data_IF_090924813601
#
_entry.id   IF_090924813601
#
_cell.length_a   1.000
_cell.length_b   1.000
_cell.length_c   1.000
_cell.angle_alpha   90.00
_cell.angle_beta   90.00
_cell.angle_gamma   90.00
#
_symmetry.space_group_name_H-M   'P 1'
#
loop_
_entity.id
_entity.type
_entity.pdbx_description
1 polymer ?
#
# COMPACT_ATOMS: atom_id res chain seq x y z
N UNK A 1 -66.82 -31.48 7.99
CA UNK A 1 -65.74 -31.50 8.80
C UNK A 1 -65.41 -32.84 7.92
N UNK A 2 -63.98 -32.53 7.04
CA UNK A 2 -62.86 -33.52 7.53
C UNK A 2 -63.08 -34.80 6.77
N UNK A 3 -61.40 -35.55 5.96
CA UNK A 3 -60.29 -34.93 5.45
C UNK A 3 -60.35 -35.81 4.73
N UNK A 4 -59.78 -35.46 3.09
CA UNK A 4 -59.58 -36.28 2.46
C UNK A 4 -58.21 -36.98 2.35
N UNK A 5 -57.97 -38.26 2.07
CA UNK A 5 -57.79 -38.74 0.90
C UNK A 5 -56.69 -38.87 0.21
N UNK A 6 -55.64 -39.20 0.65
CA UNK A 6 -55.01 -40.35 -1.03
C UNK A 6 -53.94 -39.31 -1.62
N UNK A 7 -53.10 -39.35 -1.42
CA UNK A 7 -51.96 -40.48 -2.59
C UNK A 7 -52.13 -40.06 -3.49
N UNK A 8 -51.96 -39.03 -4.31
CA UNK A 8 -51.47 -39.52 -6.23
C UNK A 8 -50.89 -37.72 -6.42
N UNK A 9 -50.08 -37.43 -5.84
CA UNK A 9 -49.08 -35.91 -6.66
C UNK A 9 -48.53 -36.46 -7.40
N UNK A 10 -48.54 -36.24 -8.58
CA UNK A 10 -47.91 -35.86 -9.95
C UNK A 10 -46.59 -35.68 -9.37
N UNK A 11 -45.73 -36.59 -10.24
CA UNK A 11 -44.59 -36.34 -11.04
C UNK A 11 -44.35 -34.97 -12.07
N UNK A 12 -43.79 -34.14 -11.45
CA UNK A 12 -43.33 -33.13 -12.08
C UNK A 12 -41.97 -33.26 -12.81
N UNK A 13 -41.98 -33.94 -14.08
CA UNK A 13 -41.11 -33.26 -14.60
C UNK A 13 -40.13 -32.27 -14.47
N UNK A 14 -38.84 -32.12 -13.67
CA UNK A 14 -38.13 -31.14 -14.01
C UNK A 14 -37.00 -31.15 -15.60
N UNK A 15 -37.90 -30.15 -16.14
CA UNK A 15 -37.08 -29.84 -18.04
C UNK A 15 -35.54 -29.98 -17.31
N UNK A 16 -34.44 -29.83 -18.12
CA UNK A 16 -33.46 -29.84 -17.62
C UNK A 16 -33.28 -28.91 -18.18
N UNK A 17 -32.66 -27.64 -17.81
CA UNK A 17 -32.25 -26.02 -17.90
C UNK A 17 -31.39 -26.26 -18.63
N UNK A 18 -31.63 -25.26 -19.99
CA UNK A 18 -30.71 -25.54 -20.79
C UNK A 18 -29.21 -24.56 -20.31
N UNK A 19 -28.07 -25.26 -20.51
CA UNK A 19 -26.90 -24.99 -20.19
C UNK A 19 -26.57 -23.80 -21.34
N UNK A 20 -26.81 -22.24 -20.79
CA UNK A 20 -26.46 -21.22 -21.77
C UNK A 20 -25.24 -21.25 -21.68
N UNK A 21 -24.32 -21.64 -22.23
CA UNK A 21 -22.97 -21.54 -22.65
C UNK A 21 -23.02 -19.84 -23.00
N UNK A 22 -22.37 -19.48 -22.16
CA UNK A 22 -21.11 -17.84 -22.65
C UNK A 22 -20.53 -17.93 -21.38
N UNK A 23 -18.96 -18.68 -21.22
CA UNK A 23 -17.57 -17.98 -20.70
C UNK A 23 -17.41 -16.98 -21.82
N UNK A 24 -18.35 -15.76 -21.38
CA UNK A 24 -17.47 -14.76 -21.91
C UNK A 24 -15.89 -14.57 -21.75
N UNK A 25 -15.10 -14.28 -22.96
CA UNK A 25 -14.12 -13.92 -22.44
C UNK A 25 -13.77 -13.55 -21.33
N UNK A 26 -13.05 -13.74 -20.86
CA UNK A 26 -12.57 -12.40 -19.29
C UNK A 26 -12.61 -11.09 -20.18
N UNK A 27 -12.68 -10.21 -19.77
CA UNK A 27 -12.50 -9.01 -20.63
C UNK A 27 -10.97 -8.78 -20.47
N UNK A 28 -10.27 -8.81 -21.70
CA UNK A 28 -9.15 -8.53 -21.50
C UNK A 28 -9.33 -7.08 -21.33
N UNK A 29 -9.03 -6.63 -20.00
CA UNK A 29 -8.22 -5.37 -19.60
C UNK A 29 -6.60 -5.32 -20.36
N UNK A 30 -6.67 -4.79 -21.80
CA UNK A 30 -5.60 -4.62 -22.17
C UNK A 30 -4.66 -4.61 -21.03
N UNK A 31 -3.51 -5.09 -21.10
CA UNK A 31 -2.80 -5.25 -20.03
C UNK A 31 -2.03 -4.19 -20.27
N UNK A 32 -1.84 -2.59 -20.12
CA UNK A 32 -0.54 -1.61 -20.89
C UNK A 32 -0.01 -2.14 -20.10
N UNK A 33 1.10 -2.86 -20.87
CA UNK A 33 2.62 -2.78 -20.49
C UNK A 33 3.20 -1.78 -19.90
N UNK A 34 3.22 -2.00 -18.53
CA UNK A 34 4.22 -0.64 -17.86
C UNK A 34 5.31 0.26 -18.98
N UNK A 35 5.39 1.10 -19.30
CA UNK A 35 6.78 1.83 -19.86
C UNK A 35 7.88 0.44 -19.43
N UNK A 36 9.05 0.62 -19.66
CA UNK A 36 10.38 0.43 -19.12
C UNK A 36 10.72 1.21 -18.00
N UNK A 37 10.35 2.65 -18.27
CA UNK A 37 10.68 3.45 -17.45
C UNK A 37 9.91 3.61 -16.22
N UNK A 38 8.39 2.91 -16.14
CA UNK A 38 7.58 3.24 -14.90
C UNK A 38 8.36 1.53 -14.26
N UNK A 39 9.14 0.69 -14.94
CA UNK A 39 9.45 -0.74 -14.56
C UNK A 39 10.62 0.00 -13.82
N UNK A 40 11.71 0.40 -14.26
CA UNK A 40 12.77 0.84 -13.46
C UNK A 40 12.36 2.03 -12.36
N UNK A 41 11.07 2.94 -12.48
CA UNK A 41 10.78 3.62 -11.42
C UNK A 41 10.26 2.57 -10.28
N UNK A 42 9.66 1.64 -10.34
CA UNK A 42 9.06 0.69 -9.38
C UNK A 42 10.12 0.32 -8.52
N UNK A 43 10.98 -0.38 -9.87
CA UNK A 43 12.05 -1.51 -9.10
C UNK A 43 13.59 -0.65 -8.26
N UNK A 44 13.36 1.12 -8.94
CA UNK A 44 14.11 2.12 -7.79
C UNK A 44 13.72 2.12 -6.33
N UNK A 45 12.17 2.71 -6.57
CA UNK A 45 11.49 2.97 -5.19
C UNK A 45 11.22 1.98 -4.36
N UNK A 46 10.79 0.41 -4.93
CA UNK A 46 10.82 -1.05 -4.34
C UNK A 46 12.74 -0.98 -3.48
N UNK A 47 13.61 -0.93 -4.46
CA UNK A 47 15.39 -0.77 -3.70
C UNK A 47 15.62 -0.30 -2.96
N UNK A 48 15.17 1.30 -2.78
CA UNK A 48 14.89 2.17 -1.95
C UNK A 48 14.53 2.14 -0.87
N UNK A 49 12.96 1.26 -0.64
CA UNK A 49 11.96 1.13 0.38
C UNK A 49 12.95 -0.07 0.91
N UNK A 50 13.53 -1.38 0.19
CA UNK A 50 14.37 -2.26 1.25
C UNK A 50 15.46 -1.54 1.77
N UNK A 51 16.01 -0.63 1.44
CA UNK A 51 17.11 -0.69 1.85
C UNK A 51 16.99 1.15 3.34
N UNK A 52 15.58 1.54 3.05
CA UNK A 52 15.30 2.03 4.39
C UNK A 52 14.38 1.38 5.59
N UNK A 53 14.17 0.40 4.87
CA UNK A 53 13.51 -0.76 6.26
C UNK A 53 13.57 -1.31 7.15
N UNK A 54 15.07 -1.74 7.30
CA UNK A 54 15.68 -1.86 8.78
C UNK A 54 16.29 -0.97 9.67
N UNK A 55 16.43 0.59 9.33
CA UNK A 55 16.32 1.57 10.17
C UNK A 55 14.98 1.75 10.61
N UNK A 56 13.82 1.85 9.73
CA UNK A 56 12.30 1.87 10.39
C UNK A 56 11.95 0.87 11.25
N UNK A 57 12.32 -0.10 10.96
CA UNK A 57 12.15 -1.68 11.81
C UNK A 57 13.22 -1.54 13.59
N UNK A 58 14.31 -0.97 13.18
CA UNK A 58 14.64 -0.34 14.01
C UNK A 58 14.20 0.61 15.25
N UNK A 59 13.88 1.24 14.52
CA UNK A 59 13.48 2.80 15.06
C UNK A 59 12.08 2.37 15.94
N UNK A 60 10.84 1.39 15.48
CA UNK A 60 10.12 0.77 16.25
C UNK A 60 9.97 0.05 17.66
N UNK A 61 11.30 -0.11 17.97
CA UNK A 61 11.53 -0.95 18.80
C UNK A 61 10.83 -2.19 19.46
N UNK A 62 10.50 -2.60 18.64
CA UNK A 62 9.35 -4.03 19.10
C UNK A 62 10.15 -5.39 17.84
N UNK A 63 11.34 -4.74 17.42
CA UNK A 63 11.43 -6.32 16.71
C UNK A 63 12.88 -6.31 17.54
N UNK A 64 13.31 -7.52 17.34
CA UNK A 64 14.93 -8.30 17.51
C UNK A 64 15.64 -7.53 16.70
N UNK A 65 16.91 -6.81 17.21
CA UNK A 65 17.88 -6.25 16.04
C UNK A 65 19.02 -7.24 15.63
N UNK A 66 19.41 -8.44 16.03
CA UNK A 66 19.63 -9.18 15.62
C UNK A 66 18.90 -10.24 14.41
N UNK A 67 17.88 -9.86 14.31
CA UNK A 67 16.49 -10.90 13.70
C UNK A 67 16.36 -9.91 12.66
N UNK A 68 16.31 -8.27 12.53
CA UNK A 68 16.21 -7.52 10.93
C UNK A 68 16.61 -7.45 9.75
N UNK A 69 17.57 -8.22 9.56
CA UNK A 69 18.07 -8.45 8.40
C UNK A 69 17.98 -9.72 7.48
N UNK A 70 18.07 -10.62 8.57
CA UNK A 70 17.17 -12.02 8.14
C UNK A 70 16.05 -12.11 7.83
N UNK A 71 15.08 -11.35 8.28
CA UNK A 71 13.72 -10.70 8.07
C UNK A 71 13.55 -9.48 6.79
N UNK A 72 14.35 -9.06 6.45
CA UNK A 72 14.76 -8.16 5.24
C UNK A 72 14.68 -9.00 3.90
N UNK A 73 15.39 -9.78 4.46
CA UNK A 73 16.43 -11.04 3.35
C UNK A 73 15.13 -11.76 2.79
N UNK A 74 13.89 -12.02 4.01
CA UNK A 74 12.99 -13.43 3.36
C UNK A 74 12.10 -12.51 2.57
N UNK A 75 11.78 -10.95 3.16
CA UNK A 75 10.65 -10.14 2.35
C UNK A 75 11.04 -10.34 0.83
N UNK A 76 12.29 -9.97 0.76
CA UNK A 76 13.03 -9.98 -0.36
C UNK A 76 12.54 -11.45 -1.18
N UNK A 77 13.17 -12.20 -0.88
CA UNK A 77 13.22 -13.46 -1.54
C UNK A 77 11.67 -13.73 -1.76
N UNK A 78 10.48 -13.51 -1.14
CA UNK A 78 9.20 -13.79 -1.85
C UNK A 78 8.60 -12.06 -2.06
N UNK A 79 9.38 -11.64 -2.74
CA UNK A 79 8.75 -10.79 -3.81
C UNK A 79 8.94 -11.12 -4.28
N UNK A 80 7.31 -10.25 -5.25
CA UNK A 80 6.60 -10.19 -6.60
C UNK A 80 6.63 -9.04 -7.28
N UNK A 81 6.90 -8.78 -8.28
CA UNK A 81 6.84 -7.69 -9.11
C UNK A 81 5.30 -6.95 -9.22
N UNK A 82 5.41 -5.58 -9.32
CA UNK A 82 4.48 -4.54 -9.18
C UNK A 82 3.53 -4.89 -8.03
N UNK A 83 4.05 -5.74 -7.00
CA UNK A 83 3.37 -5.42 -5.75
C UNK A 83 4.52 -4.51 -4.25
N UNK A 84 3.72 -4.28 -3.12
CA UNK A 84 4.46 -3.26 -2.71
C UNK A 84 5.25 -4.38 -1.55
N UNK A 85 5.68 -3.74 -0.64
CA UNK A 85 6.54 -4.53 0.15
C UNK A 85 6.04 -5.07 1.26
N UNK A 86 5.75 -6.27 1.51
CA UNK A 86 4.56 -6.95 2.12
C UNK A 86 5.23 -8.36 2.81
N UNK A 87 4.73 -8.12 4.38
CA UNK A 87 4.83 -9.06 5.03
C UNK A 87 3.95 -10.20 4.95
N UNK A 88 2.55 -9.52 3.99
CA UNK A 88 1.63 -11.23 3.89
C UNK A 88 2.26 -11.80 3.26
N UNK A 89 3.09 -12.38 3.27
CA UNK A 89 3.52 -13.85 2.74
C UNK A 89 4.54 -15.08 4.22
N UNK A 90 4.64 -14.18 5.39
CA UNK A 90 5.27 -14.61 6.31
C UNK A 90 4.27 -14.93 7.49
N UNK A 91 3.22 -15.06 7.34
CA UNK A 91 1.41 -15.23 8.03
C UNK A 91 2.07 -16.16 8.96
N UNK A 92 2.05 -15.82 10.24
CA UNK A 92 1.74 -16.53 12.04
C UNK A 92 3.02 -17.88 11.88
N UNK A 93 2.78 -18.67 11.06
CA UNK A 93 3.72 -20.00 11.32
C UNK A 93 4.92 -20.15 10.08
N UNK A 94 5.12 -19.22 9.25
CA UNK A 94 6.03 -19.26 8.42
C UNK A 94 7.34 -19.35 8.65
N UNK A 95 8.42 -20.33 8.48
CA UNK A 95 9.53 -20.94 9.34
C UNK A 95 10.64 -20.10 8.03
N UNK A 96 11.41 -19.27 8.48
CA UNK A 96 12.65 -19.00 7.83
C UNK A 96 13.82 -18.79 8.64
N UNK A 97 14.93 -18.96 7.90
CA UNK A 97 16.45 -19.04 8.54
C UNK A 97 16.64 -17.65 8.84
N UNK A 98 17.48 -17.03 9.92
CA UNK A 98 18.25 -16.39 10.08
C UNK A 98 19.41 -16.59 9.93
N UNK A 99 20.63 -15.46 9.83
CA UNK A 99 21.78 -15.33 9.76
C UNK A 99 23.02 -16.47 10.48
N UNK A 100 22.42 -16.27 11.18
CA UNK A 100 22.95 -18.33 11.87
C UNK A 100 22.61 -19.71 11.59
N UNK A 101 21.82 -19.54 10.83
CA UNK A 101 21.15 -20.67 10.15
C UNK A 101 19.89 -21.19 11.20
N UNK A 102 19.54 -20.68 11.97
CA UNK A 102 18.53 -20.97 13.33
C UNK A 102 16.98 -20.64 12.01
N UNK A 103 16.28 -21.99 12.68
CA UNK A 103 14.82 -21.28 11.96
C UNK A 103 13.96 -20.75 13.30
N UNK A 104 13.33 -19.56 12.39
CA UNK A 104 12.84 -18.59 13.23
C UNK A 104 11.23 -17.86 12.64
N UNK A 105 10.28 -17.98 13.48
CA UNK A 105 8.80 -17.31 13.03
C UNK A 105 9.48 -15.43 12.88
N UNK A 106 8.17 -15.10 11.70
CA UNK A 106 8.05 -13.35 12.38
C UNK A 106 7.48 -13.09 13.89
N UNK A 107 6.75 -13.76 14.54
CA UNK A 107 6.84 -13.51 15.79
C UNK A 107 7.62 -13.69 17.02
N UNK A 108 8.62 -14.72 16.84
CA UNK A 108 9.74 -14.78 16.86
C UNK A 108 11.40 -13.51 17.21
N UNK A 109 10.30 -13.19 16.12
CA UNK A 109 11.08 -12.48 15.77
C UNK A 109 10.87 -10.54 16.42
N UNK A 110 9.70 -10.69 17.36
CA UNK A 110 9.27 -9.48 18.46
C UNK A 110 10.42 -9.60 19.81
N UNK A 111 10.46 -9.02 20.55
CA UNK A 111 10.80 -8.34 21.93
C UNK A 111 9.66 -8.99 22.53
N UNK A 112 10.04 -9.98 23.47
CA UNK A 112 8.54 -10.56 23.90
C UNK A 112 7.87 -9.56 24.99
N UNK A 113 7.92 -8.44 25.93
CA UNK A 113 7.26 -7.39 26.13
C UNK A 113 6.91 -6.22 25.37
N UNK A 114 7.91 -5.88 24.72
CA UNK A 114 7.39 -4.87 23.88
C UNK A 114 6.06 -5.07 21.90
N UNK A 115 6.27 -6.43 22.03
CA UNK A 115 5.95 -7.45 20.59
C UNK A 115 4.38 -7.69 21.22
N UNK A 116 3.92 -7.90 22.76
CA UNK A 116 3.00 -8.96 23.11
C UNK A 116 1.78 -9.33 22.37
N UNK A 117 1.42 -7.96 21.72
CA UNK A 117 0.35 -7.27 21.65
C UNK A 117 0.72 -7.00 19.53
N UNK A 118 1.61 -6.83 19.35
CA UNK A 118 2.07 -6.17 18.39
C UNK A 118 1.67 -7.41 16.74
N UNK A 119 1.00 -6.99 16.27
CA UNK A 119 0.33 -7.83 14.80
C UNK A 119 1.85 -6.94 14.12
N UNK A 120 3.26 -7.92 13.95
CA UNK A 120 4.27 -7.79 13.27
C UNK A 120 3.83 -7.79 11.17
N UNK A 121 3.07 -8.82 10.75
CA UNK A 121 2.96 -8.33 9.16
C UNK A 121 2.03 -6.95 9.37
N UNK A 122 0.81 -6.37 9.83
CA UNK A 122 0.33 -5.19 9.69
C UNK A 122 1.35 -3.87 10.30
N UNK A 123 2.08 -4.41 11.13
CA UNK A 123 3.35 -3.33 11.56
C UNK A 123 4.30 -2.96 10.25
N UNK A 124 4.82 -4.00 9.57
CA UNK A 124 5.59 -4.22 8.67
C UNK A 124 4.99 -3.74 7.53
N UNK A 125 3.69 -4.06 7.20
CA UNK A 125 3.07 -3.62 5.80
C UNK A 125 2.75 -1.88 5.87
N UNK A 126 2.67 -1.60 7.35
CA UNK A 126 2.07 0.35 7.70
C UNK A 126 3.56 0.71 7.42
N UNK A 127 4.72 0.14 7.76
CA UNK A 127 6.25 0.69 7.81
C UNK A 127 6.38 1.05 6.34
N UNK A 128 6.32 -0.19 5.39
CA UNK A 128 6.94 -0.53 3.95
C UNK A 128 5.88 0.44 3.61
N UNK A 129 4.64 0.25 3.84
CA UNK A 129 3.93 1.60 3.00
C UNK A 129 3.95 2.82 3.13
N UNK A 130 3.78 3.74 4.26
CA UNK A 130 4.76 4.62 4.63
C UNK A 130 6.34 4.84 3.80
N UNK A 131 6.81 4.40 4.48
CA UNK A 131 8.61 4.72 3.20
C UNK A 131 8.00 4.45 1.51
N UNK A 132 7.33 3.81 1.56
CA UNK A 132 6.82 3.67 -0.16
C UNK A 132 6.31 5.23 -0.43
N UNK A 133 5.14 5.30 0.20
CA UNK A 133 4.73 6.85 -0.11
C UNK A 133 5.61 8.29 -0.19
N UNK A 134 6.53 7.99 1.04
CA UNK A 134 7.70 9.05 1.23
C UNK A 134 9.00 9.08 -0.28
N UNK A 135 9.43 7.97 -0.68
CA UNK A 135 9.75 7.74 -1.37
C UNK A 135 9.72 8.07 -3.03
N UNK A 136 8.48 7.45 -3.25
CA UNK A 136 7.21 7.95 -4.63
C UNK A 136 7.40 9.45 -4.90
N UNK A 137 6.75 9.75 -3.35
CA UNK A 137 6.67 11.57 -3.35
C UNK A 137 8.21 12.01 -4.03
N UNK A 138 9.36 11.83 -3.76
CA UNK A 138 10.66 12.42 -4.30
C UNK A 138 10.76 12.17 -5.55
N UNK A 139 10.48 10.50 -5.96
CA UNK A 139 10.46 10.78 -7.73
C UNK A 139 9.45 11.27 -8.43
N UNK A 140 8.53 11.32 -7.50
CA UNK A 140 7.08 12.08 -8.09
C UNK A 140 8.24 13.72 -8.54
N UNK A 141 7.85 14.23 -7.22
CA UNK A 141 8.94 15.47 -7.71
C UNK A 141 9.70 16.03 -8.63
N UNK A 142 10.63 14.84 -8.91
CA UNK A 142 11.85 14.84 -10.00
C UNK A 142 11.04 14.52 -11.02
N UNK A 143 9.61 14.19 -11.30
CA UNK A 143 9.62 13.85 -12.71
C UNK A 143 8.62 15.13 -12.90
N UNK A 144 7.78 15.34 -11.87
CA UNK A 144 7.23 16.73 -12.43
C UNK A 144 7.82 18.11 -12.73
N UNK A 145 9.19 18.20 -12.32
CA UNK A 145 9.84 18.80 -12.65
C UNK A 145 10.37 18.88 -14.10
N UNK A 146 10.91 17.65 -14.48
CA UNK A 146 11.52 17.09 -15.61
C UNK A 146 10.69 17.23 -16.74
N UNK A 147 9.18 17.35 -15.96
CA UNK A 147 7.68 17.82 -17.43
C UNK A 147 7.52 19.25 -17.34
N UNK A 148 8.20 20.06 -16.54
CA UNK A 148 7.71 21.63 -16.62
C UNK A 148 6.83 22.05 -15.67
N UNK A 149 6.47 21.16 -14.44
CA UNK A 149 5.91 22.05 -13.86
C UNK A 149 6.47 22.71 -12.74
N UNK A 150 6.02 23.69 -12.52
CA UNK A 150 6.45 25.32 -11.75
C UNK A 150 6.22 24.89 -10.59
N UNK A 151 5.03 24.28 -9.91
CA UNK A 151 4.69 24.77 -8.78
C UNK A 151 3.77 23.71 -7.96
N UNK A 152 4.12 23.02 -6.53
CA UNK A 152 3.01 22.10 -6.25
C UNK A 152 2.50 22.65 -5.24
N UNK A 153 1.38 21.70 -4.65
CA UNK A 153 0.64 21.92 -3.63
C UNK A 153 0.53 21.38 -2.65
N UNK A 154 0.60 21.06 -1.43
CA UNK A 154 0.88 20.20 -0.47
C UNK A 154 -0.32 19.94 0.12
N UNK A 155 -0.88 18.46 0.17
CA UNK A 155 -2.40 18.69 0.69
C UNK A 155 -2.44 17.38 2.06
N UNK A 156 -3.23 17.37 3.07
CA UNK A 156 -2.78 16.09 4.03
C UNK A 156 -3.40 15.12 3.81
N UNK A 157 -2.94 13.65 3.67
CA UNK A 157 -3.59 12.86 3.34
C UNK A 157 -5.31 11.90 3.85
N UNK A 158 -5.08 12.82 4.88
CA UNK A 158 -7.09 12.79 5.77
C UNK A 158 -7.26 14.25 5.79
N UNK A 159 -8.42 14.80 5.44
CA UNK A 159 -8.78 16.50 5.40
C UNK A 159 -8.69 15.87 7.09
N UNK A 160 -8.31 17.32 7.61
CA UNK A 160 -8.10 18.14 8.97
C UNK A 160 -6.93 16.54 10.11
N UNK A 161 -6.64 15.52 9.38
CA UNK A 161 -5.12 15.38 10.12
C UNK A 161 -4.01 15.66 10.24
N UNK A 162 -3.35 16.53 9.65
CA UNK A 162 -1.85 17.43 9.81
C UNK A 162 -2.11 19.04 9.56
N UNK A 163 -2.41 19.64 11.09
CA UNK A 163 -2.71 21.22 11.44
C UNK A 163 -1.48 21.46 10.54
N UNK A 164 -0.20 21.21 10.85
CA UNK A 164 0.59 22.17 9.89
C UNK A 164 0.55 22.15 8.40
N UNK A 165 0.31 20.94 7.74
CA UNK A 165 0.20 20.60 6.17
C UNK A 165 -0.63 21.97 5.67
N UNK A 166 -1.95 21.92 6.98
CA UNK A 166 -3.07 22.75 7.36
C UNK A 166 -2.50 24.40 6.96
N UNK A 167 -1.67 24.81 7.65
CA UNK A 167 -1.09 26.36 7.97
C UNK A 167 -0.16 26.25 6.92
N UNK A 168 0.39 24.97 6.19
CA UNK A 168 1.19 25.34 4.82
C UNK A 168 0.77 25.08 3.32
N UNK A 169 -0.33 25.07 3.31
CA UNK A 169 -1.44 24.74 2.35
C UNK A 169 -0.52 25.85 1.20
N UNK A 170 0.17 26.88 1.47
CA UNK A 170 0.52 27.88 0.43
C UNK A 170 1.05 26.50 -1.09
N UNK A 171 1.09 27.60 -2.39
CA UNK A 171 1.69 27.06 -3.31
C UNK A 171 3.22 26.73 -3.20
N UNK A 172 3.84 25.68 -3.33
CA UNK A 172 5.17 26.28 -3.52
C UNK A 172 5.89 26.11 -4.83
N UNK A 173 6.94 26.57 -5.28
CA UNK A 173 8.14 26.42 -6.64
C UNK A 173 8.39 24.58 -6.13
N UNK A 174 8.47 23.98 -7.28
CA UNK A 174 8.65 22.88 -6.81
C UNK A 174 10.41 22.63 -6.76
N UNK A 175 11.08 22.87 -7.17
CA UNK A 175 12.37 22.85 -6.33
C UNK A 175 12.84 23.34 -4.64
N UNK A 176 11.45 24.20 -4.71
CA UNK A 176 11.84 24.57 -2.98
C UNK A 176 10.26 23.83 -2.24
N UNK A 177 9.73 22.73 -2.74
CA UNK A 177 9.28 22.21 -1.85
C UNK A 177 9.56 21.21 -0.69
N UNK A 178 8.97 21.68 0.33
CA UNK A 178 9.52 20.75 1.66
C UNK A 178 9.09 19.69 1.33
N UNK A 179 10.12 18.39 2.47
CA UNK A 179 10.48 17.08 1.90
C UNK A 179 9.18 16.63 3.34
N UNK A 180 8.64 15.85 2.81
CA UNK A 180 7.17 14.92 3.56
C UNK A 180 7.68 13.42 4.03
N UNK A 181 7.62 13.60 5.06
CA UNK A 181 7.23 14.27 6.48
C UNK A 181 7.68 15.49 6.78
N UNK A 182 7.18 16.41 7.35
CA UNK A 182 8.06 17.91 7.69
C UNK A 182 8.91 17.48 8.99
N UNK A 183 10.15 18.33 9.07
CA UNK A 183 10.93 18.03 9.64
C UNK A 183 10.63 17.76 11.56
N UNK A 184 9.88 18.09 11.87
CA UNK A 184 8.86 18.39 13.57
C UNK A 184 7.70 17.25 13.17
N UNK A 185 6.99 16.75 12.32
CA UNK A 185 6.14 15.69 11.95
C UNK A 185 5.74 14.86 13.24
N UNK A 186 5.22 14.77 13.97
CA UNK A 186 4.98 14.18 15.25
C UNK A 186 4.25 12.65 14.97
N UNK A 187 3.55 12.25 13.82
CA UNK A 187 2.75 11.67 13.15
C UNK A 187 3.92 10.22 13.25
N UNK A 188 3.72 8.78 13.47
CA UNK A 188 4.38 7.68 13.04
C UNK A 188 4.03 7.69 11.76
N UNK A 189 3.03 7.39 10.89
CA UNK A 189 2.75 7.01 9.61
C UNK A 189 2.88 8.41 8.82
N UNK A 190 3.11 8.68 7.91
CA UNK A 190 2.48 10.40 7.66
C UNK A 190 2.02 10.06 6.20
N UNK A 191 0.74 10.35 5.63
CA UNK A 191 0.09 10.14 4.20
C UNK A 191 -0.17 11.43 3.35
N UNK A 192 0.58 12.81 3.95
CA UNK A 192 0.74 14.03 3.24
C UNK A 192 1.54 13.58 1.87
N UNK A 193 0.82 14.19 0.74
CA UNK A 193 1.65 14.84 -0.66
C UNK A 193 1.29 15.67 -1.23
N UNK A 194 2.23 15.94 -2.00
CA UNK A 194 2.79 16.93 -3.22
C UNK A 194 1.31 16.94 -4.54
N UNK A 195 0.80 17.76 -4.44
CA UNK A 195 -0.20 17.90 -6.26
C UNK A 195 0.54 18.64 -7.27
N UNK A 196 0.81 18.16 -8.10
CA UNK A 196 1.37 19.30 -9.60
C UNK A 196 0.49 20.47 -9.78
N UNK A 197 0.70 21.81 -9.85
CA UNK A 197 -0.29 22.69 -10.04
C UNK A 197 0.70 22.87 -11.75
N UNK A 198 -0.65 22.44 -12.88
CA UNK A 198 -0.35 22.88 -14.29
C UNK A 198 -1.19 24.37 -14.66
N UNK A 199 -0.48 25.56 -15.51
CA UNK A 199 -0.89 26.09 -15.57
C UNK A 199 -2.25 26.28 -16.62
N UNK A 200 -3.26 27.32 -15.98
CA UNK A 200 -4.31 27.33 -17.09
C UNK A 200 -5.35 25.38 -16.56
N UNK A 201 -5.03 25.23 -15.48
CA UNK A 201 -5.68 24.21 -15.03
C UNK A 201 -6.53 24.73 -13.84
N UNK A 202 -8.04 24.98 -13.45
CA UNK A 202 -8.75 24.95 -11.91
C UNK A 202 -8.46 24.10 -11.43
N UNK A 203 -7.94 24.13 -10.00
CA UNK A 203 -7.99 22.51 -9.12
C UNK A 203 -9.12 23.25 -8.00
N UNK A 204 -9.54 23.91 -8.03
CA UNK A 204 -10.38 24.16 -6.47
C UNK A 204 -12.24 23.52 -7.32
N UNK A 205 -12.51 23.65 -8.62
CA UNK A 205 -13.42 22.96 -8.75
C UNK A 205 -13.54 21.69 -8.98
N UNK A 206 -12.43 20.89 -8.94
CA UNK A 206 -11.95 19.38 -8.72
C UNK A 206 -12.45 19.01 -7.68
N UNK A 207 -12.22 19.69 -6.15
CA UNK A 207 -12.59 18.90 -5.26
C UNK A 207 -13.94 18.78 -4.30
N UNK A 208 -14.81 20.28 -5.19
CA UNK A 208 -15.98 20.32 -4.87
C UNK A 208 -17.31 19.07 -5.13
N UNK A 209 -16.49 18.10 -6.00
CA UNK A 209 -17.49 17.46 -6.57
C UNK A 209 -17.54 15.98 -5.99
N UNK A 210 -16.35 15.46 -5.31
CA UNK A 210 -16.58 14.45 -4.54
C UNK A 210 -16.94 14.07 -3.47
N UNK A 211 -17.91 14.92 -3.12
CA UNK A 211 -18.58 14.78 -1.30
C UNK A 211 -19.90 15.08 -1.31
N UNK A 212 -20.86 14.38 -2.72
CA UNK A 212 -22.18 14.50 -2.48
C UNK A 212 -22.31 13.45 -3.45
N UNK A 213 -21.98 12.01 -2.76
CA UNK A 213 -22.62 10.56 -3.19
C UNK A 213 -22.70 9.37 -2.32
#
# INVERSE_FOLDING_TARGET
>A
MEFFRKLFGKKSRSVPKPTSSLAGPNSMRPAIKASPEKLAEEANVKSDVYAALPDALRGVGVFRLDTIESLIAELRRRETDFQPVSAYHLKKDAIFPLADGTMTTLHACLIPEAGKNVNAVKLINRIAGDLTNRIQQKYDLQRWAAMGVKSVKIYPGKPHACPRVQRIRKIHPIEEAPPIPLIDCTEKFCSCGYRPLFEGIDYERTIGQSDSH
#
